data_IF_384493906960
#
_entry.id   IF_384493906960
#
_cell.length_a   1.000
_cell.length_b   1.000
_cell.length_c   1.000
_cell.angle_alpha   90.00
_cell.angle_beta   90.00
_cell.angle_gamma   90.00
#
_symmetry.space_group_name_H-M   'P 1'
#
loop_
_entity.id
_entity.type
_entity.pdbx_description
1 polymer ?
#
# COMPACT_ATOMS: atom_id res chain seq x y z
N UNK A 1 11.42 -33.72 -16.11
CA UNK A 1 10.55 -32.47 -15.89
C UNK A 1 11.11 -31.69 -16.67
N UNK A 2 11.34 -30.75 -17.93
CA UNK A 2 11.51 -29.51 -18.38
C UNK A 2 11.92 -28.45 -17.20
N UNK A 3 13.14 -27.89 -17.55
CA UNK A 3 14.06 -26.81 -16.72
C UNK A 3 12.90 -25.53 -17.48
N UNK A 4 12.06 -24.57 -15.79
CA UNK A 4 11.52 -23.40 -16.71
C UNK A 4 11.36 -22.69 -17.83
N UNK A 5 13.27 -22.49 -17.99
CA UNK A 5 13.74 -21.75 -18.97
C UNK A 5 13.56 -22.34 -20.31
N UNK A 6 14.23 -23.85 -20.51
CA UNK A 6 13.61 -24.61 -21.49
C UNK A 6 12.27 -23.91 -22.39
N UNK A 7 11.42 -23.88 -21.06
CA UNK A 7 10.40 -23.87 -21.53
C UNK A 7 9.54 -22.31 -21.93
N UNK A 8 10.36 -21.59 -21.21
CA UNK A 8 10.17 -20.60 -21.77
C UNK A 8 10.70 -19.87 -23.04
N UNK A 9 12.00 -20.37 -23.13
CA UNK A 9 12.91 -20.20 -24.36
C UNK A 9 12.21 -21.23 -25.75
N UNK A 10 11.44 -21.69 -25.68
CA UNK A 10 10.33 -22.14 -26.66
C UNK A 10 9.28 -21.57 -27.15
N UNK A 11 8.72 -20.77 -26.21
CA UNK A 11 7.87 -19.96 -26.19
C UNK A 11 8.12 -18.64 -26.89
N UNK A 12 9.14 -17.79 -26.28
CA UNK A 12 9.50 -16.46 -26.59
C UNK A 12 10.47 -16.37 -27.93
N UNK A 13 9.60 -15.69 -28.62
CA UNK A 13 10.06 -15.21 -30.37
C UNK A 13 11.58 -14.43 -30.40
N UNK A 14 12.14 -15.69 -30.65
CA UNK A 14 13.55 -15.09 -31.06
C UNK A 14 13.69 -14.55 -32.08
N UNK A 15 15.11 -13.30 -32.26
CA UNK A 15 15.23 -12.50 -32.76
C UNK A 15 15.89 -13.01 -34.75
N UNK A 16 16.18 -14.62 -34.09
CA UNK A 16 16.71 -15.46 -35.20
C UNK A 16 15.54 -15.82 -36.34
N UNK A 17 14.37 -15.28 -36.19
CA UNK A 17 13.15 -16.15 -36.99
C UNK A 17 12.58 -14.68 -37.60
N UNK A 18 13.01 -13.42 -37.13
CA UNK A 18 12.47 -12.29 -37.86
C UNK A 18 12.93 -10.69 -37.79
N UNK A 19 13.91 -10.74 -37.31
CA UNK A 19 15.03 -9.74 -37.02
C UNK A 19 14.63 -8.40 -35.66
N UNK A 20 13.40 -9.33 -34.87
CA UNK A 20 12.25 -8.93 -33.71
C UNK A 20 12.01 -9.79 -32.67
N UNK A 21 13.41 -9.58 -32.28
CA UNK A 21 13.35 -10.39 -30.47
C UNK A 21 11.47 -9.81 -29.52
N UNK A 22 11.98 -10.93 -28.75
CA UNK A 22 11.03 -10.37 -27.36
C UNK A 22 12.03 -9.99 -26.42
N UNK A 23 12.66 -8.90 -26.19
CA UNK A 23 13.55 -8.48 -25.03
C UNK A 23 13.13 -8.11 -24.00
N UNK A 24 11.65 -8.49 -23.22
CA UNK A 24 11.21 -8.27 -22.08
C UNK A 24 10.96 -9.46 -21.37
N UNK A 25 10.59 -10.76 -21.70
CA UNK A 25 10.28 -12.15 -21.61
C UNK A 25 11.51 -12.54 -20.79
N UNK A 26 11.56 -12.77 -19.14
CA UNK A 26 12.82 -13.23 -19.18
C UNK A 26 12.43 -14.17 -17.83
N UNK A 27 12.88 -15.66 -17.22
CA UNK A 27 12.44 -16.05 -15.73
C UNK A 27 13.83 -15.46 -14.98
N UNK A 28 13.91 -15.02 -14.20
CA UNK A 28 15.21 -14.59 -13.13
C UNK A 28 14.79 -16.23 -12.34
N UNK A 29 15.62 -17.09 -12.41
CA UNK A 29 15.54 -18.33 -11.06
C UNK A 29 15.91 -17.87 -10.24
N UNK A 30 15.28 -17.23 -8.98
CA UNK A 30 15.80 -17.14 -7.93
C UNK A 30 16.07 -18.40 -7.10
N UNK A 31 16.90 -18.51 -6.50
CA UNK A 31 16.71 -20.23 -5.44
C UNK A 31 15.27 -20.17 -4.96
N UNK A 32 15.25 -21.55 -4.48
CA UNK A 32 13.56 -21.45 -3.76
C UNK A 32 13.44 -20.72 -2.30
N UNK A 33 14.73 -20.61 -2.23
CA UNK A 33 14.88 -20.20 -0.60
C UNK A 33 14.93 -18.70 -0.72
N UNK A 34 15.18 -17.88 -1.74
CA UNK A 34 15.42 -16.34 -1.96
C UNK A 34 13.92 -15.83 -2.51
N UNK A 35 13.16 -16.96 -3.33
CA UNK A 35 12.00 -16.98 -3.79
C UNK A 35 10.84 -16.96 -2.66
N UNK A 36 11.33 -17.77 -1.58
CA UNK A 36 10.68 -17.56 -0.34
C UNK A 36 11.14 -16.60 0.59
N UNK A 37 12.19 -16.60 0.71
CA UNK A 37 12.23 -15.20 0.98
C UNK A 37 11.84 -13.67 0.47
N UNK A 38 12.28 -13.70 -0.65
CA UNK A 38 11.86 -12.32 -0.98
C UNK A 38 10.11 -12.21 -0.76
N UNK A 39 9.49 -13.59 -0.65
CA UNK A 39 8.07 -13.91 -0.47
C UNK A 39 7.18 -13.55 1.02
N UNK A 40 8.82 -14.00 1.70
CA UNK A 40 8.24 -13.59 3.30
C UNK A 40 9.12 -12.60 3.56
N UNK A 41 10.26 -12.25 3.13
CA UNK A 41 10.76 -10.62 3.49
C UNK A 41 9.95 -10.30 3.03
N UNK A 42 8.68 -9.65 2.89
CA UNK A 42 7.93 -8.29 3.20
C UNK A 42 8.70 -7.66 4.10
N UNK A 43 9.06 -6.24 3.45
CA UNK A 43 8.92 -5.16 4.65
C UNK A 43 7.64 -4.91 5.77
N UNK A 44 8.33 -4.81 6.60
CA UNK A 44 7.22 -4.49 7.67
C UNK A 44 6.63 -3.36 7.39
N UNK A 45 5.28 -3.52 7.39
CA UNK A 45 4.38 -2.50 7.25
C UNK A 45 3.52 -2.15 8.06
N UNK A 46 2.48 -1.07 8.15
CA UNK A 46 1.18 -1.37 8.85
C UNK A 46 -0.01 -1.70 7.80
N UNK A 47 0.15 -1.93 6.76
CA UNK A 47 -0.72 -2.46 6.24
C UNK A 47 -1.79 -1.61 5.50
N UNK A 48 -1.55 -0.38 5.28
CA UNK A 48 -2.10 0.45 3.71
C UNK A 48 -1.61 0.81 3.09
N UNK A 49 -1.95 1.45 2.22
CA UNK A 49 -1.81 2.34 0.50
C UNK A 49 -2.14 3.53 1.00
N UNK A 50 -1.43 4.88 0.81
CA UNK A 50 -2.25 6.00 1.21
C UNK A 50 -1.50 7.26 -0.21
N UNK A 51 -2.63 7.94 -0.47
CA UNK A 51 -1.82 9.00 -1.30
C UNK A 51 -1.61 10.14 -0.57
N UNK A 52 -0.65 10.80 -0.92
CA UNK A 52 -0.39 12.42 -0.28
C UNK A 52 -1.01 13.24 -1.06
N UNK A 53 -1.79 14.27 0.01
CA UNK A 53 -2.54 15.21 -0.74
C UNK A 53 -2.20 16.92 0.03
N UNK A 54 -2.01 17.74 -0.78
CA UNK A 54 -2.61 19.68 0.11
C UNK A 54 -3.72 19.36 0.09
N UNK A 55 -4.52 19.99 1.62
CA UNK A 55 -5.25 20.62 1.55
C UNK A 55 -6.06 20.59 0.35
N UNK A 56 -6.66 19.93 -0.04
CA UNK A 56 -7.47 20.37 -1.45
C UNK A 56 -8.83 20.79 -1.33
N UNK A 57 -9.10 21.35 0.27
CA UNK A 57 -10.12 22.99 0.01
C UNK A 57 -9.31 24.44 0.12
N UNK A 58 -7.65 24.05 -0.28
CA UNK A 58 -7.05 25.09 -0.42
C UNK A 58 -6.90 26.37 0.47
N UNK A 59 -7.69 25.82 1.73
CA UNK A 59 -7.72 26.68 2.81
C UNK A 59 -5.94 26.50 3.88
N UNK A 60 -5.52 25.73 3.67
CA UNK A 60 -4.00 25.48 4.04
C UNK A 60 -3.14 24.88 3.50
N UNK A 61 -2.03 24.92 3.59
CA UNK A 61 -0.89 24.49 3.23
C UNK A 61 -0.89 23.14 4.24
N UNK A 62 -1.63 22.59 4.77
CA UNK A 62 -1.58 21.10 5.70
C UNK A 62 -1.60 19.66 4.33
N UNK A 63 -0.94 18.50 4.60
CA UNK A 63 -0.58 17.91 3.95
C UNK A 63 -1.05 16.49 4.68
N UNK A 64 -2.33 15.75 4.32
CA UNK A 64 -3.04 14.94 4.03
C UNK A 64 -2.07 13.72 3.65
N UNK A 65 -2.80 12.25 4.26
CA UNK A 65 -2.78 11.14 4.02
C UNK A 65 -3.94 10.54 3.58
N UNK A 66 -4.94 10.68 2.34
CA UNK A 66 -5.89 9.59 1.92
C UNK A 66 -5.68 8.06 1.78
N UNK A 67 -6.21 7.22 2.93
CA UNK A 67 -6.03 5.60 2.94
C UNK A 67 -6.65 5.74 1.48
N UNK A 68 -6.02 4.51 0.79
CA UNK A 68 -6.46 4.24 -0.71
C UNK A 68 -7.26 2.63 -0.06
N UNK A 69 -6.45 2.11 0.17
CA UNK A 69 -6.77 0.47 0.98
C UNK A 69 -6.24 0.01 2.18
N UNK A 70 -6.68 -0.57 2.88
CA UNK A 70 -6.15 -1.69 3.95
C UNK A 70 -6.01 -3.00 3.67
N UNK A 71 -4.59 -3.60 4.15
CA UNK A 71 -5.05 -5.10 3.83
C UNK A 71 -5.24 -5.59 5.06
N UNK A 72 -6.15 -6.78 5.10
CA UNK A 72 -6.67 -7.72 5.96
C UNK A 72 -6.04 -8.52 7.50
N UNK A 73 -6.27 -8.11 8.33
CA UNK A 73 -5.30 -8.32 9.00
C UNK A 73 -3.64 -7.67 9.59
N UNK A 74 -3.78 -6.72 8.81
CA UNK A 74 -2.78 -6.00 9.53
C UNK A 74 -3.17 -4.90 10.71
N UNK A 75 -1.35 -3.87 10.97
CA UNK A 75 -1.69 -3.30 12.21
C UNK A 75 -2.83 -2.17 12.13
N UNK A 76 -3.28 -2.07 10.79
CA UNK A 76 -3.90 -0.61 10.50
C UNK A 76 -5.63 -1.02 10.67
N UNK A 77 -5.90 -2.13 9.99
CA UNK A 77 -6.87 -2.90 9.99
C UNK A 77 -7.37 -3.14 11.83
N UNK A 78 -6.88 -3.92 12.28
CA UNK A 78 -6.73 -4.09 13.93
C UNK A 78 -6.98 -2.90 14.67
N UNK A 79 -6.53 -1.67 13.63
CA UNK A 79 -6.86 -0.28 14.62
C UNK A 79 -8.28 0.69 13.97
N UNK A 80 -8.93 -0.32 13.09
CA UNK A 80 -9.63 0.51 12.68
C UNK A 80 -9.92 1.65 11.38
N UNK A 81 -8.47 1.19 11.02
CA UNK A 81 -8.24 2.54 9.82
C UNK A 81 -8.96 2.09 8.19
N UNK A 82 -9.54 2.30 7.96
CA UNK A 82 -10.21 2.26 6.62
C UNK A 82 -10.50 3.06 5.18
N UNK A 83 -10.41 2.53 4.21
CA UNK A 83 -10.51 3.27 2.89
C UNK A 83 -11.17 4.35 3.11
N UNK A 84 -10.44 5.41 2.62
CA UNK A 84 -11.25 6.90 2.66
C UNK A 84 -11.06 7.78 3.89
N UNK A 85 -10.31 7.49 4.95
CA UNK A 85 -9.64 7.95 6.03
C UNK A 85 -9.40 9.14 5.36
N UNK A 86 -8.54 10.03 6.48
CA UNK A 86 -7.50 11.37 6.35
C UNK A 86 -7.17 11.08 7.53
N UNK A 87 -5.73 10.99 7.19
CA UNK A 87 -4.28 10.90 8.39
C UNK A 87 -3.89 12.10 8.17
N UNK A 88 -4.10 13.32 9.44
CA UNK A 88 -3.43 14.75 9.28
C UNK A 88 -2.27 14.58 10.34
N UNK A 89 -1.73 13.85 11.05
CA UNK A 89 -0.72 13.73 11.72
C UNK A 89 -0.68 12.44 12.25
N UNK A 90 0.97 11.89 12.67
CA UNK A 90 1.62 11.14 13.22
C UNK A 90 2.55 11.03 14.68
N UNK A 91 2.10 10.18 15.36
CA UNK A 91 2.19 10.91 16.97
C UNK A 91 1.35 11.97 17.29
N UNK A 92 2.53 13.27 17.59
CA UNK A 92 2.11 14.39 18.16
C UNK A 92 2.71 15.66 16.30
N UNK A 93 2.74 15.44 15.92
CA UNK A 93 3.58 16.07 14.66
C UNK A 93 2.88 16.01 13.54
N UNK A 94 2.40 17.17 13.20
CA UNK A 94 1.60 16.89 11.66
C UNK A 94 2.38 16.40 10.59
N UNK A 95 1.35 15.74 9.74
CA UNK A 95 2.04 15.22 8.55
C UNK A 95 2.31 16.11 7.96
N UNK A 96 3.87 15.71 7.25
CA UNK A 96 4.27 16.56 5.68
C UNK A 96 5.08 15.74 4.70
N UNK A 97 5.22 16.49 4.01
CA UNK A 97 6.01 15.85 2.66
C UNK A 97 7.29 15.27 3.37
N UNK A 98 7.89 15.51 4.41
CA UNK A 98 9.12 15.04 4.80
C UNK A 98 9.11 13.91 6.28
N UNK A 99 7.80 13.13 6.69
CA UNK A 99 7.76 12.42 7.68
C UNK A 99 6.68 11.63 7.38
N UNK A 100 6.24 11.30 5.73
CA UNK A 100 5.05 10.68 5.28
C UNK A 100 5.53 8.94 5.88
N UNK A 101 7.22 8.90 5.17
CA UNK A 101 7.16 7.97 5.72
C UNK A 101 7.25 7.01 6.77
N UNK A 102 7.04 7.56 8.12
CA UNK A 102 6.71 6.84 9.40
C UNK A 102 5.49 6.30 9.05
N UNK A 103 4.26 6.35 7.72
CA UNK A 103 3.40 6.09 7.70
C UNK A 103 3.32 4.47 7.25
N UNK A 104 4.43 4.62 6.61
CA UNK A 104 4.21 2.84 5.65
C UNK A 104 5.09 1.94 6.86
N UNK A 105 6.15 2.16 7.61
CA UNK A 105 6.65 1.32 9.00
C UNK A 105 7.09 2.11 10.00
N UNK A 106 7.13 1.28 10.98
CA UNK A 106 7.88 2.08 12.27
C UNK A 106 6.82 1.31 13.67
N UNK A 107 7.69 1.89 15.02
CA UNK A 107 7.20 0.82 16.25
C UNK A 107 5.30 1.31 16.36
N UNK A 108 5.30 1.05 17.49
CA UNK A 108 3.37 1.74 18.01
C UNK A 108 3.34 3.08 17.68
N UNK A 109 2.46 3.78 17.38
CA UNK A 109 2.37 5.17 16.78
C UNK A 109 0.98 5.06 17.55
N UNK A 110 0.22 6.76 17.00
CA UNK A 110 -0.84 7.06 16.94
C UNK A 110 -0.65 7.51 15.41
N UNK A 111 -2.22 7.74 14.77
CA UNK A 111 -2.13 8.18 13.72
C UNK A 111 -3.98 9.43 14.06
N UNK A 112 -3.73 10.62 14.04
CA UNK A 112 -4.97 11.88 14.01
C UNK A 112 -5.57 11.67 12.82
N UNK A 113 -7.03 11.26 12.86
CA UNK A 113 -7.68 11.20 11.81
C UNK A 113 -8.70 12.38 11.84
N UNK A 114 -8.93 13.24 10.36
CA UNK A 114 -10.00 13.88 10.49
C UNK A 114 -10.69 13.73 9.33
N UNK A 115 -12.29 14.49 9.30
CA UNK A 115 -12.92 14.30 8.12
C UNK A 115 -13.37 15.92 7.15
N UNK A 116 -13.24 15.47 6.39
CA UNK A 116 -13.60 16.86 5.25
C UNK A 116 -15.03 16.80 5.71
N UNK A 117 -15.82 18.00 5.89
CA UNK A 117 -17.30 18.34 6.09
C UNK A 117 -17.58 19.53 5.17
N UNK A 118 -18.99 19.03 5.08
CA UNK A 118 -19.67 20.52 4.07
C UNK A 118 -20.23 21.05 4.15
N UNK A 119 -20.68 22.24 4.54
CA UNK A 119 -21.79 23.09 5.21
C UNK A 119 -23.26 23.33 4.23
N UNK A 120 -24.36 23.61 4.55
CA UNK A 120 -24.94 23.76 3.40
C UNK A 120 -25.44 24.78 2.53
N UNK A 121 -24.07 25.83 2.84
CA UNK A 121 -23.98 26.53 1.52
C UNK A 121 -22.31 25.95 0.73
N UNK A 122 -22.33 24.97 0.97
CA UNK A 122 -21.30 24.21 0.18
C UNK A 122 -19.62 24.64 0.82
N UNK A 123 -19.35 25.15 1.52
CA UNK A 123 -17.89 25.58 2.73
C UNK A 123 -17.68 24.45 2.54
N UNK A 124 -16.57 24.24 2.93
CA UNK A 124 -15.31 22.89 2.92
C UNK A 124 -14.53 23.17 4.47
N UNK A 125 -14.82 22.57 5.74
CA UNK A 125 -14.18 22.16 6.46
C UNK A 125 -13.58 20.90 7.02
N UNK A 126 -12.49 20.98 7.98
CA UNK A 126 -11.94 20.11 8.76
C UNK A 126 -12.36 19.68 9.93
N UNK A 127 -12.68 18.64 10.50
CA UNK A 127 -13.00 18.55 11.62
C UNK A 127 -12.36 17.26 12.35
N UNK A 128 -11.57 17.12 13.50
CA UNK A 128 -10.47 16.26 13.98
C UNK A 128 -11.80 15.18 14.14
N UNK A 129 -11.15 14.12 14.14
CA UNK A 129 -12.46 12.93 14.30
C UNK A 129 -12.13 11.90 15.55
N UNK A 130 -10.67 11.75 15.19
CA UNK A 130 -10.21 10.71 16.28
C UNK A 130 -8.62 10.61 16.58
N UNK A 131 -8.34 9.88 17.48
CA UNK A 131 -6.95 9.79 17.13
C UNK A 131 -6.43 8.11 17.34
N UNK A 132 -6.31 7.20 16.66
CA UNK A 132 -5.91 5.32 16.44
C UNK A 132 -4.68 5.42 16.98
N UNK A 133 -4.81 4.34 17.69
CA UNK A 133 -3.50 3.47 18.21
C UNK A 133 -3.08 2.10 17.06
N UNK A 134 -2.00 2.53 16.21
CA UNK A 134 -1.53 1.50 15.28
C UNK A 134 -0.18 0.62 16.24
N UNK A 135 -1.31 -0.76 16.30
CA UNK A 135 0.51 -1.44 16.75
C UNK A 135 1.53 -1.18 15.62
N UNK A 136 2.77 -1.76 16.13
CA UNK A 136 3.89 -1.71 15.58
C UNK A 136 3.90 -2.58 14.32
N UNK A 137 4.59 -2.19 13.40
CA UNK A 137 4.71 -2.42 11.82
C UNK A 137 5.51 -4.13 11.87
N UNK A 138 4.49 -4.71 10.80
CA UNK A 138 4.56 -5.98 10.82
C UNK A 138 4.93 -6.84 9.36
N UNK A 139 5.40 -7.94 9.66
CA UNK A 139 5.19 -8.26 7.90
C UNK A 139 3.82 -8.94 7.76
N UNK A 140 3.43 -8.21 6.33
CA UNK A 140 1.54 -8.45 6.48
C UNK A 140 1.62 -9.51 5.22
N UNK A 141 0.51 -10.81 5.22
CA UNK A 141 0.43 -11.36 3.78
C UNK A 141 -0.65 -10.55 2.86
N UNK A 142 0.09 -10.57 1.42
CA UNK A 142 -0.90 -10.25 0.90
C UNK A 142 -1.74 -11.41 0.11
N UNK A 143 -2.59 -11.67 0.71
CA UNK A 143 -3.59 -12.66 -0.59
C UNK A 143 -4.29 -12.03 -1.47
N UNK A 144 -3.34 -12.41 -2.74
CA UNK A 144 -3.97 -11.97 -4.00
C UNK A 144 -5.35 -12.36 -3.88
N UNK A 145 -5.60 -13.84 -3.59
CA UNK A 145 -7.00 -13.79 -3.39
C UNK A 145 -7.78 -13.75 -2.38
N UNK A 146 -8.60 -12.60 -2.38
CA UNK A 146 -9.29 -12.05 -1.09
C UNK A 146 -10.76 -12.61 -1.08
N UNK A 147 -10.95 -12.71 -1.97
CA UNK A 147 -12.68 -13.33 -2.29
C UNK A 147 -12.22 -14.28 -3.35
N UNK A 148 -12.56 -15.67 -2.65
CA UNK A 148 -12.97 -16.89 -4.07
C UNK A 148 -14.45 -17.51 -3.72
N UNK A 149 -15.14 -17.24 -4.85
CA UNK A 149 -16.85 -17.26 -4.09
C UNK A 149 -17.08 -17.90 -5.57
N UNK A 150 -17.51 -19.22 -5.73
CA UNK A 150 -18.09 -19.83 -6.65
C UNK A 150 -20.04 -19.44 -6.16
N UNK A 151 -20.54 -18.61 -7.43
CA UNK A 151 -21.82 -18.33 -7.22
C UNK A 151 -22.83 -19.88 -8.06
N UNK A 152 -23.66 -20.32 -7.32
CA UNK A 152 -24.27 -21.68 -7.97
C UNK A 152 -25.61 -20.82 -8.53
#
# INVERSE_FOLDING_TARGET
MAEPEDFLQKLVYTKAQNGKGDPYSYIEIKDASDAARSYLQRTSTYGFDFELMTDPTGISSHVFARILFVLPNSPASEAGLERGNWISAIGKEELTNNNYGYLMEGGNTTFARESLVFDEEGNSSWIATDTVKVAASRPVELNPFYIDTVYE
#
